data_IF_417022851986
#
_entry.id   IF_417022851986
#
_cell.length_a   1.000
_cell.length_b   1.000
_cell.length_c   1.000
_cell.angle_alpha   90.00
_cell.angle_beta   90.00
_cell.angle_gamma   90.00
#
_symmetry.space_group_name_H-M   'P 1'
#
loop_
_entity.id
_entity.type
_entity.pdbx_description
1 polymer ?
#
# COMPACT_ATOMS: atom_id res chain seq x y z
N UNK A 1 6.16 14.59 14.73
CA UNK A 1 6.75 14.68 13.41
C UNK A 1 6.14 14.37 12.66
N UNK A 2 6.52 15.85 11.88
CA UNK A 2 5.96 16.05 10.60
C UNK A 2 6.58 15.24 9.59
N UNK A 3 7.36 14.17 9.29
CA UNK A 3 8.34 13.72 8.50
C UNK A 3 7.73 14.10 6.78
N UNK A 4 8.37 14.26 6.29
CA UNK A 4 8.12 14.65 4.53
C UNK A 4 8.36 13.49 4.11
N UNK A 5 7.78 12.46 3.29
CA UNK A 5 8.09 11.49 2.59
C UNK A 5 8.82 11.98 1.41
N UNK A 6 9.75 11.14 0.80
CA UNK A 6 10.61 11.55 -0.76
C UNK A 6 10.48 10.29 -1.51
N UNK A 7 10.32 10.49 -2.69
CA UNK A 7 10.77 9.79 -3.71
C UNK A 7 11.95 10.32 -4.67
N UNK A 8 13.23 8.78 -4.81
CA UNK A 8 14.27 9.35 -5.46
C UNK A 8 14.30 8.69 -6.18
N UNK A 9 14.16 8.99 -7.87
CA UNK A 9 14.82 8.41 -8.71
C UNK A 9 16.53 8.07 -8.78
N UNK A 10 16.65 6.71 -8.19
CA UNK A 10 18.05 6.38 -8.91
C UNK A 10 18.21 5.98 -10.74
N UNK A 11 19.71 6.23 -10.80
CA UNK A 11 20.01 5.34 -12.15
C UNK A 11 20.62 4.24 -11.86
N UNK A 12 20.33 3.22 -12.25
CA UNK A 12 20.27 1.84 -12.56
C UNK A 12 21.69 1.11 -12.45
N UNK A 13 22.22 2.70 -13.39
CA UNK A 13 24.19 1.92 -14.01
C UNK A 13 24.80 2.05 -12.73
N UNK A 14 24.58 3.31 -12.25
CA UNK A 14 25.53 4.06 -11.08
C UNK A 14 24.85 4.48 -9.34
N UNK A 15 23.62 4.08 -9.48
CA UNK A 15 22.80 4.79 -8.29
C UNK A 15 22.93 6.28 -8.26
N UNK A 16 23.62 7.24 -8.86
CA UNK A 16 22.79 8.01 -8.93
C UNK A 16 22.05 8.88 -9.03
N UNK A 17 21.49 9.77 -7.88
CA UNK A 17 20.51 10.14 -7.76
C UNK A 17 20.04 11.48 -8.87
N UNK A 18 18.41 10.55 -9.76
CA UNK A 18 18.52 11.39 -11.17
C UNK A 18 17.43 12.68 -10.76
N UNK A 19 16.41 12.57 -10.06
CA UNK A 19 15.47 13.46 -9.18
C UNK A 19 15.00 12.98 -8.04
N UNK A 20 14.25 13.99 -7.05
CA UNK A 20 13.83 13.77 -6.16
C UNK A 20 12.35 14.35 -6.45
N UNK A 21 11.05 13.70 -5.35
CA UNK A 21 10.10 14.65 -4.97
C UNK A 21 9.44 14.38 -3.74
N UNK A 22 8.72 15.45 -3.34
CA UNK A 22 8.34 15.13 -2.22
C UNK A 22 6.91 14.43 -1.81
N UNK A 23 6.46 13.37 -1.42
CA UNK A 23 4.76 13.43 -1.23
C UNK A 23 4.74 13.20 0.07
N UNK A 24 3.72 14.82 0.06
CA UNK A 24 3.09 15.12 1.30
C UNK A 24 2.90 14.23 2.24
N UNK A 25 2.41 14.76 3.48
CA UNK A 25 2.12 14.29 4.77
C UNK A 25 1.43 12.75 5.01
N UNK A 26 1.96 11.65 4.53
CA UNK A 26 1.68 10.07 4.47
C UNK A 26 2.46 9.62 4.85
N UNK A 27 2.05 8.23 5.49
CA UNK A 27 2.87 7.06 6.17
C UNK A 27 3.10 6.24 5.01
N UNK A 28 3.62 6.78 3.80
CA UNK A 28 4.32 5.79 2.85
C UNK A 28 5.51 4.66 3.63
N UNK A 29 4.87 3.55 3.08
CA UNK A 29 5.57 2.39 3.67
C UNK A 29 6.26 1.41 3.01
N UNK A 30 5.57 1.43 1.65
CA UNK A 30 6.44 0.81 -0.14
C UNK A 30 5.70 1.81 -0.78
N UNK A 31 6.89 0.49 -2.14
CA UNK A 31 6.29 0.81 -3.70
C UNK A 31 6.66 -0.07 -3.99
N UNK A 32 5.64 -0.20 -5.33
CA UNK A 32 5.66 -0.84 -6.23
C UNK A 32 5.91 -0.48 -8.10
N UNK A 33 6.51 -1.02 -9.17
CA UNK A 33 6.55 -0.11 -10.21
C UNK A 33 5.12 -0.40 -10.89
N UNK A 34 5.19 0.58 -11.74
CA UNK A 34 3.89 0.81 -12.41
C UNK A 34 4.30 0.95 -14.49
N UNK A 35 3.12 0.87 -14.99
CA UNK A 35 3.24 0.82 -16.67
C UNK A 35 4.51 1.90 -17.35
N UNK A 36 4.10 2.90 -16.84
CA UNK A 36 5.33 4.25 -17.04
C UNK A 36 5.32 5.57 -15.37
N UNK A 37 5.62 4.70 -14.39
CA UNK A 37 5.46 4.97 -13.04
C UNK A 37 5.51 4.14 -12.02
N UNK A 38 5.47 4.53 -10.72
CA UNK A 38 5.40 3.36 -9.84
C UNK A 38 4.08 3.84 -8.82
N UNK A 39 3.43 2.91 -8.16
CA UNK A 39 2.30 2.88 -7.09
C UNK A 39 3.21 3.23 -6.17
N UNK A 40 2.54 3.86 -4.48
CA UNK A 40 2.91 4.27 -3.43
C UNK A 40 1.86 3.56 -2.48
N UNK A 41 1.67 2.90 -1.53
CA UNK A 41 1.17 2.69 -0.48
C UNK A 41 1.76 2.74 1.23
N UNK A 42 0.71 2.86 1.69
CA UNK A 42 0.65 3.12 2.99
C UNK A 42 -0.75 3.67 3.94
N UNK A 43 -0.19 4.80 4.73
CA UNK A 43 -1.91 5.48 5.92
C UNK A 43 -1.76 6.60 5.67
N UNK A 44 -2.78 7.27 5.73
CA UNK A 44 -2.80 8.89 5.89
C UNK A 44 -3.36 9.13 7.23
N UNK A 45 -3.01 10.10 7.44
CA UNK A 45 -3.34 10.92 8.93
C UNK A 45 -4.31 12.68 8.51
N UNK A 46 -5.22 12.85 7.64
CA UNK A 46 -5.40 13.44 6.52
C UNK A 46 -6.34 13.38 5.64
N UNK A 47 -6.86 14.14 5.75
CA UNK A 47 -8.44 14.30 4.66
C UNK A 47 -7.43 14.48 2.69
N UNK A 48 -7.05 13.44 2.29
CA UNK A 48 -6.33 13.68 1.13
C UNK A 48 -7.02 13.45 -0.16
N UNK A 49 -7.93 12.46 -0.42
CA UNK A 49 -8.51 11.77 -1.44
C UNK A 49 -10.32 11.92 -0.77
N UNK A 50 -10.25 11.26 0.24
CA UNK A 50 -11.56 10.63 1.24
C UNK A 50 -11.74 11.69 2.71
N UNK A 51 -12.54 12.05 3.37
CA UNK A 51 -12.48 12.05 4.50
C UNK A 51 -11.95 11.32 5.14
N UNK A 52 -10.84 11.80 6.14
CA UNK A 52 -10.50 11.24 7.38
C UNK A 52 -11.28 9.67 8.11
N UNK A 53 -11.39 8.96 8.08
CA UNK A 53 -12.17 7.96 9.09
C UNK A 53 -11.35 7.25 10.10
N UNK A 54 -11.65 7.86 11.29
CA UNK A 54 -10.44 7.52 12.21
C UNK A 54 -8.83 8.22 12.44
N UNK A 55 -8.07 7.85 13.07
CA UNK A 55 -7.08 8.16 13.06
C UNK A 55 -6.14 8.17 11.74
N UNK A 56 -6.29 6.77 10.74
CA UNK A 56 -5.29 7.05 9.75
C UNK A 56 -5.89 5.97 8.87
N UNK A 57 -5.61 6.16 7.64
CA UNK A 57 -6.92 5.45 6.69
C UNK A 57 -5.76 5.22 5.96
N UNK A 58 -6.03 3.98 5.13
CA UNK A 58 -5.49 3.21 4.11
C UNK A 58 -5.36 4.25 3.16
N UNK A 59 -3.70 3.94 2.59
CA UNK A 59 -3.61 5.56 1.09
C UNK A 59 -2.95 4.60 -0.03
N UNK A 60 -3.61 4.98 -1.15
CA UNK A 60 -2.47 4.10 -1.75
C UNK A 60 -2.78 5.25 -3.36
N UNK A 61 -1.52 5.55 -4.11
CA UNK A 61 -1.19 6.43 -4.77
C UNK A 61 -0.78 6.00 -6.35
N UNK A 62 -0.47 6.25 -7.67
CA UNK A 62 0.18 6.30 -8.51
C UNK A 62 0.81 7.42 -9.01
N UNK A 63 1.98 7.30 -9.52
CA UNK A 63 2.67 8.58 -9.70
C UNK A 63 3.24 8.38 -10.72
N UNK A 64 3.21 9.00 -11.77
CA UNK A 64 4.64 9.39 -13.43
C UNK A 64 5.98 9.12 -12.60
N UNK A 65 6.85 8.63 -13.56
CA UNK A 65 8.38 8.85 -13.12
C UNK A 65 8.82 10.58 -12.83
N UNK A 66 8.00 11.94 -13.01
CA UNK A 66 8.55 12.50 -13.20
C UNK A 66 7.88 13.45 -11.39
N UNK A 67 6.87 12.69 -11.02
CA UNK A 67 6.26 12.99 -9.97
C UNK A 67 5.10 13.44 -9.97
N UNK A 68 4.52 13.93 -11.34
CA UNK A 68 3.12 13.87 -11.24
C UNK A 68 2.42 13.22 -10.70
N UNK A 69 1.30 12.86 -9.82
CA UNK A 69 0.29 12.35 -9.40
C UNK A 69 -0.99 12.14 -10.11
N UNK A 70 -1.28 10.71 -10.52
CA UNK A 70 -2.00 10.34 -11.74
C UNK A 70 -3.60 10.15 -11.15
N UNK A 71 -3.54 9.63 -9.66
CA UNK A 71 -4.79 8.89 -9.08
C UNK A 71 -4.10 8.58 -7.68
N UNK A 72 -5.25 8.75 -6.60
CA UNK A 72 -5.58 8.42 -5.36
C UNK A 72 -6.22 7.64 -4.89
N UNK A 73 -6.27 6.96 -3.58
CA UNK A 73 -7.60 6.39 -3.14
C UNK A 73 -6.60 6.82 -1.42
N UNK A 74 -8.10 7.05 -0.52
CA UNK A 74 -8.22 6.53 1.34
C UNK A 74 -9.03 6.22 1.27
N UNK A 75 -8.91 5.16 1.50
CA UNK A 75 -10.35 3.90 2.11
C UNK A 75 -10.75 3.24 3.48
N UNK A 76 -10.34 4.47 4.66
CA UNK A 76 -10.47 3.97 6.12
C UNK A 76 -11.89 4.03 6.22
N UNK A 77 -12.12 3.20 7.68
CA UNK A 77 -13.53 2.91 7.95
C UNK A 77 -13.67 3.45 9.61
N UNK A 78 -14.86 4.53 9.72
CA UNK A 78 -15.17 4.98 10.82
C UNK A 78 -15.39 3.97 11.75
N UNK A 79 -14.22 3.66 12.85
CA UNK A 79 -14.63 2.56 13.78
C UNK A 79 -14.82 3.63 14.80
N UNK A 80 -15.44 4.50 15.16
CA UNK A 80 -15.99 5.17 16.18
C UNK A 80 -15.03 4.86 17.59
N UNK A 81 -15.68 5.75 18.44
CA UNK A 81 -14.61 6.43 19.26
C UNK A 81 -13.89 5.41 20.03
N UNK A 82 -14.11 3.77 20.06
CA UNK A 82 -14.19 2.80 21.04
C UNK A 82 -12.77 2.20 20.42
N UNK A 83 -11.86 2.37 19.31
CA UNK A 83 -11.14 1.70 19.20
C UNK A 83 -9.66 2.84 18.51
N UNK A 84 -9.51 3.53 19.20
CA UNK A 84 -8.76 4.72 18.93
C UNK A 84 -6.98 4.09 18.27
N UNK A 85 -6.60 3.15 18.38
CA UNK A 85 -5.49 2.55 17.64
C UNK A 85 -5.25 1.94 16.65
N UNK A 86 -6.91 1.52 15.98
CA UNK A 86 -6.80 0.05 14.82
C UNK A 86 -5.84 1.02 13.81
N UNK A 87 -4.59 0.44 13.97
CA UNK A 87 -3.81 0.61 12.68
C UNK A 87 -4.35 0.30 11.32
N UNK A 88 -4.83 1.35 10.15
CA UNK A 88 -5.33 1.06 8.82
C UNK A 88 -4.01 0.91 8.06
N UNK A 89 -3.50 0.20 6.70
CA UNK A 89 -2.40 0.35 6.39
C UNK A 89 -2.87 -0.21 4.92
N UNK A 90 -1.70 0.00 3.55
CA UNK A 90 -1.77 -0.31 2.66
C UNK A 90 -0.35 -0.87 1.99
N UNK A 91 -0.33 -2.18 1.81
CA UNK A 91 1.32 -2.79 0.87
C UNK A 91 1.13 -3.09 -0.50
N UNK A 92 1.71 -2.56 -1.52
CA UNK A 92 1.74 -2.25 -2.80
C UNK A 92 2.00 -3.73 -3.30
N UNK A 93 2.23 -5.00 -4.61
CA UNK A 93 2.17 -5.35 -5.32
C UNK A 93 2.00 -5.09 -6.98
N UNK A 94 2.19 -5.37 -7.68
CA UNK A 94 2.56 -5.38 -9.00
C UNK A 94 2.39 -6.60 -10.20
N UNK A 95 1.79 -6.99 -10.62
CA UNK A 95 1.84 -7.79 -11.88
C UNK A 95 2.75 -6.80 -13.16
N UNK A 96 3.24 -7.69 -14.27
CA UNK A 96 3.67 -7.40 -15.44
C UNK A 96 2.94 -6.13 -16.25
N UNK A 97 1.42 -6.67 -16.39
CA UNK A 97 0.44 -5.63 -17.01
C UNK A 97 0.39 -4.43 -15.89
N UNK A 98 0.94 -4.23 -14.65
CA UNK A 98 0.65 -2.92 -14.17
C UNK A 98 -0.99 -3.09 -13.33
N UNK A 99 -1.61 -4.28 -12.80
CA UNK A 99 -2.42 -4.12 -12.06
C UNK A 99 -1.63 -4.28 -10.92
N UNK A 100 -2.45 -3.16 -10.18
CA UNK A 100 -1.60 -3.47 -8.69
C UNK A 100 -3.05 -4.43 -7.55
N UNK A 101 -2.27 -5.20 -6.72
CA UNK A 101 -2.67 -5.82 -5.74
C UNK A 101 -2.18 -5.31 -4.23
N UNK A 102 -3.30 -4.97 -3.47
CA UNK A 102 -3.01 -4.27 -2.18
C UNK A 102 -3.70 -5.01 -1.52
N UNK A 103 -2.94 -5.50 0.11
CA UNK A 103 -3.46 -5.96 1.27
C UNK A 103 -2.65 -4.97 2.01
N UNK A 104 -3.84 -4.79 3.63
CA UNK A 104 -3.41 -4.05 4.66
C UNK A 104 -4.68 -4.13 5.51
N UNK A 105 -4.75 -3.59 6.20
CA UNK A 105 -5.50 -3.76 7.33
C UNK A 105 -6.60 -2.48 6.84
N UNK A 106 -7.87 -2.66 7.19
CA UNK A 106 -9.13 -1.72 7.06
C UNK A 106 -9.88 -1.99 8.29
N UNK A 107 -10.13 -0.83 9.17
CA UNK A 107 -10.82 -1.22 10.70
C UNK A 107 -10.25 -2.39 11.25
N UNK A 108 -8.77 -2.59 11.10
CA UNK A 108 -8.51 -3.50 12.21
C UNK A 108 -8.37 -4.99 11.47
N UNK A 109 -8.89 -4.93 10.19
CA UNK A 109 -9.27 -6.20 9.80
C UNK A 109 -8.68 -6.76 8.53
N UNK A 110 -7.40 -7.22 8.20
CA UNK A 110 -7.17 -8.04 6.95
C UNK A 110 -7.84 -8.22 5.82
N UNK A 111 -7.58 -7.31 4.53
CA UNK A 111 -8.07 -6.93 3.23
C UNK A 111 -7.14 -7.30 2.53
N UNK A 112 -7.89 -7.89 0.80
CA UNK A 112 -6.87 -7.30 0.09
C UNK A 112 -8.04 -6.65 -0.89
N UNK A 113 -7.26 -6.23 -2.07
CA UNK A 113 -7.69 -5.37 -3.26
C UNK A 113 -7.23 -5.57 -4.70
N UNK A 114 -7.66 -5.31 -5.82
CA UNK A 114 -6.89 -5.34 -6.98
C UNK A 114 -7.31 -4.31 -7.78
N UNK A 115 -6.36 -3.63 -8.36
CA UNK A 115 -7.00 -2.20 -9.57
C UNK A 115 -6.43 -2.57 -10.20
N UNK A 116 -6.79 -1.78 -11.59
CA UNK A 116 -6.61 -1.66 -13.07
C UNK A 116 -5.43 -0.68 -12.77
N UNK A 117 -4.40 -0.13 -13.84
CA UNK A 117 -3.65 0.41 -13.99
C UNK A 117 -3.80 2.08 -13.89
N UNK A 118 -5.19 2.44 -14.29
CA UNK A 118 -6.34 3.50 -14.62
C UNK A 118 -6.68 3.87 -12.72
N UNK A 119 -6.32 2.72 -11.79
CA UNK A 119 -7.00 2.68 -10.40
C UNK A 119 -8.56 2.42 -10.08
N UNK A 120 -8.92 2.14 -11.23
CA UNK A 120 -10.35 1.31 -11.19
C UNK A 120 -10.44 0.07 -10.56
N UNK A 121 -11.17 0.23 -9.33
CA UNK A 121 -11.24 -1.57 -8.14
C UNK A 121 -12.33 -2.24 -9.14
N UNK A 122 -11.24 -3.68 -9.00
CA UNK A 122 -11.72 -5.01 -9.88
C UNK A 122 -12.24 -5.74 -8.67
N UNK A 123 -11.59 -5.94 -7.52
CA UNK A 123 -12.40 -6.38 -6.39
C UNK A 123 -11.53 -5.49 -5.20
N UNK A 124 -12.29 -6.11 -3.88
CA UNK A 124 -12.18 -5.91 -2.62
C UNK A 124 -12.31 -6.60 -1.47
N UNK A 125 -12.29 -7.73 -0.82
CA UNK A 125 -12.39 -8.37 0.25
C UNK A 125 -11.84 -8.34 1.01
N UNK A 126 -12.42 -9.07 2.60
CA UNK A 126 -11.28 -9.54 3.93
C UNK A 126 -10.76 -10.61 3.42
N UNK A 127 -9.53 -10.81 3.94
CA UNK A 127 -8.28 -11.72 3.80
C UNK A 127 -9.19 -12.97 5.04
N UNK A 128 -8.95 -14.32 4.17
CA UNK A 128 -9.18 -15.67 5.47
C UNK A 128 -8.48 -15.07 6.83
N UNK A 129 -9.49 -15.13 8.20
CA UNK A 129 -9.02 -14.83 9.49
C UNK A 129 -7.89 -15.55 10.05
N UNK A 130 -7.31 -16.52 9.53
CA UNK A 130 -6.20 -17.52 9.40
C UNK A 130 -5.18 -16.70 9.13
N UNK A 131 -5.14 -16.29 8.46
CA UNK A 131 -3.66 -14.80 7.73
C UNK A 131 -3.89 -13.43 8.83
N UNK A 132 -2.88 -13.52 9.68
CA UNK A 132 -1.99 -12.21 10.28
C UNK A 132 -0.73 -11.51 9.45
N UNK A 133 -1.09 -10.49 9.57
CA UNK A 133 -0.31 -9.80 8.75
C UNK A 133 0.99 -9.44 9.17
N UNK A 134 0.71 -9.66 10.62
CA UNK A 134 1.75 -9.05 11.81
C UNK A 134 1.99 -7.59 11.42
N UNK A 135 1.11 -6.89 11.40
CA UNK A 135 1.09 -5.61 11.36
C UNK A 135 0.74 -4.71 13.06
N UNK A 136 0.36 -5.73 13.99
CA UNK A 136 0.61 -5.43 15.50
C UNK A 136 1.47 -4.67 15.93
N UNK A 137 1.40 -3.41 16.49
CA UNK A 137 2.22 -2.94 16.86
C UNK A 137 3.37 -2.69 16.63
N UNK A 138 3.99 -1.71 16.16
CA UNK A 138 5.56 -0.86 16.47
C UNK A 138 6.44 -1.64 15.51
N UNK A 139 6.29 -2.82 15.09
CA UNK A 139 7.21 -3.41 14.00
C UNK A 139 7.06 -3.21 13.11
N UNK A 140 7.32 -2.05 12.06
CA UNK A 140 7.18 -2.09 10.60
C UNK A 140 7.84 -3.63 10.18
N UNK A 141 8.01 -4.50 10.60
CA UNK A 141 8.04 -6.10 9.90
C UNK A 141 7.19 -6.09 8.21
N UNK A 142 8.13 -5.20 7.77
CA UNK A 142 6.88 -4.83 6.28
C UNK A 142 7.08 -6.41 5.61
N UNK A 143 5.57 -6.92 5.80
CA UNK A 143 5.20 -8.45 5.13
C UNK A 143 5.61 -7.95 3.41
N UNK A 144 6.43 -9.15 3.07
CA UNK A 144 6.76 -8.19 1.56
C UNK A 144 5.76 -8.95 1.18
N UNK A 145 4.89 -8.53 0.20
CA UNK A 145 4.05 -8.88 -0.45
C UNK A 145 5.28 -9.55 -1.70
N UNK A 146 5.27 -10.29 -1.85
CA UNK A 146 6.04 -10.75 -3.15
C UNK A 146 5.18 -11.10 -4.65
N UNK A 147 6.10 -10.92 -5.33
CA UNK A 147 6.28 -11.20 -6.74
C UNK A 147 4.82 -12.18 -7.22
N UNK A 148 4.67 -11.91 -8.52
CA UNK A 148 3.75 -12.40 -9.61
C UNK A 148 4.84 -13.35 -10.10
N UNK A 149 3.33 -14.40 -10.31
CA UNK A 149 3.61 -15.67 -11.17
C UNK A 149 2.24 -15.42 -12.03
N UNK A 150 2.10 -16.35 -12.49
CA UNK A 150 0.58 -16.07 -13.94
C UNK A 150 -0.16 -16.72 -13.12
N UNK A 151 -0.47 -17.64 -12.02
CA UNK A 151 -1.21 -18.27 -11.43
C UNK A 151 -1.97 -17.17 -9.45
N UNK A 152 -0.93 -16.20 -9.37
CA UNK A 152 -1.52 -15.54 -8.39
C UNK A 152 -0.50 -14.62 -7.43
N UNK A 153 -0.65 -14.25 -6.47
CA UNK A 153 0.09 -12.87 -5.76
C UNK A 153 0.31 -13.60 -4.81
N UNK A 154 1.19 -13.34 -4.26
CA UNK A 154 2.09 -14.20 -2.83
C UNK A 154 2.04 -13.12 -1.55
N UNK A 155 1.85 -13.59 -0.29
CA UNK A 155 2.10 -12.82 0.61
C UNK A 155 2.49 -13.71 1.30
N UNK A 156 3.78 -12.73 1.99
CA UNK A 156 4.85 -13.91 3.12
C UNK A 156 4.29 -12.89 4.24
N UNK A 157 3.75 -13.80 5.17
CA UNK A 157 3.22 -13.33 6.57
C UNK A 157 4.70 -13.45 7.38
N UNK A 158 5.26 -12.42 8.14
CA UNK A 158 5.78 -12.06 8.93
C UNK A 158 6.07 -12.58 10.29
N UNK A 159 4.71 -12.97 10.52
CA UNK A 159 4.25 -13.63 12.25
C UNK A 159 4.59 -15.24 12.41
N UNK A 160 4.30 -15.75 10.92
CA UNK A 160 4.10 -16.88 11.09
C UNK A 160 5.11 -17.83 10.23
N UNK A 161 5.47 -17.13 9.20
CA UNK A 161 6.57 -16.83 8.50
C UNK A 161 6.04 -18.09 6.74
N UNK A 162 4.61 -17.94 6.88
CA UNK A 162 3.92 -18.82 5.82
C UNK A 162 3.79 -17.85 4.44
N UNK A 163 4.04 -18.66 3.85
CA UNK A 163 3.58 -17.73 2.40
C UNK A 163 2.33 -18.73 1.85
N UNK A 164 1.58 -17.40 1.83
CA UNK A 164 0.12 -17.05 1.11
C UNK A 164 0.12 -17.26 -0.11
N UNK A 165 -0.35 -18.16 -1.33
CA UNK A 165 -0.89 -17.67 -2.56
C UNK A 165 -2.39 -17.10 -2.75
N UNK A 166 -2.64 -16.05 -3.10
CA UNK A 166 -3.85 -15.59 -3.43
C UNK A 166 -4.17 -15.60 -5.01
N UNK A 167 -5.51 -16.28 -4.97
CA UNK A 167 -5.88 -16.12 -6.80
C UNK A 167 -5.86 -15.09 -7.22
N UNK A 168 -5.18 -14.19 -8.40
CA UNK A 168 -5.36 -13.44 -9.49
C UNK A 168 -6.96 -12.55 -9.31
#
# INVERSE_FOLDING_TARGET
>A
YSGKNYAVKLDPADGAVKGSFSLSDTGLLAASPGPDGFYVAGYVRESLANPLQGEQDPYIAYFRLDGTRVWQKQDGVDEGSNYPNLQEVALPATDPWGYLYVIGLRGGQPFQAKYTPQGEELYSSPLPQNISLGLEETTLALGKVAAWDPEGVYLISPKDGMVYRMAP
#
